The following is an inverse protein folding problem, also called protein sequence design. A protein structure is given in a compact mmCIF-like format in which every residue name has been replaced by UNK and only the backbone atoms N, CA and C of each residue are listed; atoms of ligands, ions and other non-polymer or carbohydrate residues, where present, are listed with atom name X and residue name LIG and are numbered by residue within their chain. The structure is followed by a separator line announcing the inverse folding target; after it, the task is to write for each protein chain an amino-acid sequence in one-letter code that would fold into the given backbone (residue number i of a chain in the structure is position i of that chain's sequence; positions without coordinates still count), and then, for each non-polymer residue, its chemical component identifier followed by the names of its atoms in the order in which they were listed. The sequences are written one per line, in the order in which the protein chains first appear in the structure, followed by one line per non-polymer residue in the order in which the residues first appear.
data_IF_442228937237
#
_entry.id   IF_442228937237
#
_cell.length_a   1.000
_cell.length_b   1.000
_cell.length_c   1.000
_cell.angle_alpha   90.00
_cell.angle_beta   90.00
_cell.angle_gamma   90.00
#
_symmetry.space_group_name_H-M   'P 1'
#
loop_
_entity.id
_entity.type
_entity.pdbx_description
1 polymer ?
#
# COMPACT_ATOMS: atom_id res chain seq x y z
N UNK A 1 3.09 61.78 5.37
CA UNK A 1 3.98 60.53 5.53
C UNK A 1 3.43 59.10 6.06
N UNK A 2 3.68 58.56 4.61
CA UNK A 2 2.84 56.98 4.86
C UNK A 2 3.76 56.32 4.76
N UNK A 3 3.46 55.39 5.31
CA UNK A 3 3.69 53.99 5.75
C UNK A 3 2.69 53.00 6.19
N UNK A 4 3.36 51.86 5.29
CA UNK A 4 2.66 51.25 4.85
C UNK A 4 2.17 50.01 5.28
N UNK A 5 0.85 49.58 5.92
CA UNK A 5 0.07 48.72 6.80
C UNK A 5 0.87 46.78 6.14
N UNK A 6 1.56 46.40 6.22
CA UNK A 6 1.81 45.19 5.64
C UNK A 6 0.79 44.28 6.08
N UNK A 7 -0.04 43.83 5.46
CA UNK A 7 -0.87 42.85 5.61
C UNK A 7 -0.54 41.49 5.58
N UNK A 8 -0.09 40.94 6.54
CA UNK A 8 0.55 39.52 6.83
C UNK A 8 -0.70 38.90 6.05
N UNK A 9 -0.58 38.24 5.50
CA UNK A 9 -1.56 36.74 4.20
C UNK A 9 -1.00 35.54 5.43
N UNK A 10 -1.94 36.10 6.27
CA UNK A 10 -2.39 34.32 7.40
C UNK A 10 -2.44 33.22 5.90
N UNK A 11 -1.71 32.52 5.40
CA UNK A 11 -1.96 31.05 5.18
C UNK A 11 -2.77 30.23 5.70
N UNK A 12 -4.14 30.36 5.40
CA UNK A 12 -5.22 29.54 6.05
C UNK A 12 -4.60 28.55 5.86
N UNK A 13 -4.45 27.05 6.97
CA UNK A 13 -4.18 25.86 6.99
C UNK A 13 -5.64 25.33 6.04
N UNK A 14 -5.42 24.45 4.96
CA UNK A 14 -6.28 23.38 3.88
C UNK A 14 -7.32 22.95 4.98
N UNK A 15 -8.61 23.38 4.66
CA UNK A 15 -9.73 23.33 6.08
C UNK A 15 -9.68 21.67 6.35
N UNK A 16 -8.95 21.34 7.58
CA UNK A 16 -9.65 19.36 7.73
C UNK A 16 -11.10 19.62 7.98
N UNK A 17 -11.29 18.10 7.00
CA UNK A 17 -12.80 17.65 6.77
C UNK A 17 -13.36 17.35 8.29
N UNK A 18 -14.06 18.46 8.49
CA UNK A 18 -14.54 17.95 10.45
C UNK A 18 -16.07 17.70 10.22
N UNK A 19 -16.28 16.10 10.12
CA UNK A 19 -17.48 15.29 10.31
C UNK A 19 -18.08 14.95 11.80
N UNK A 20 -19.43 15.06 12.25
CA UNK A 20 -19.73 14.73 13.40
C UNK A 20 -20.25 13.62 13.43
N UNK A 21 -19.80 12.87 13.42
CA UNK A 21 -19.52 11.17 13.39
C UNK A 21 -20.91 10.97 14.60
N UNK A 22 -21.50 9.69 14.09
CA UNK A 22 -22.90 8.90 14.86
C UNK A 22 -22.20 8.32 15.70
N UNK A 23 -23.17 8.29 16.77
CA UNK A 23 -22.64 7.44 17.96
C UNK A 23 -21.25 7.55 18.81
N UNK A 24 -20.96 7.49 19.76
CA UNK A 24 -19.32 7.26 20.37
C UNK A 24 -18.66 6.85 19.88
N UNK A 25 -18.53 7.49 18.43
CA UNK A 25 -17.45 7.07 17.32
C UNK A 25 -16.02 7.42 17.94
N UNK A 26 -14.97 6.27 18.07
CA UNK A 26 -13.82 6.22 18.54
C UNK A 26 -12.54 6.45 16.87
N UNK A 27 -11.78 7.15 16.25
CA UNK A 27 -10.48 6.62 15.55
C UNK A 27 -10.21 5.66 16.44
N UNK A 28 -9.41 4.61 15.18
CA UNK A 28 -8.76 3.40 15.69
C UNK A 28 -7.74 3.91 14.58
N UNK A 29 -7.82 4.10 13.15
CA UNK A 29 -6.21 4.43 12.26
C UNK A 29 -6.57 5.44 11.86
N UNK A 30 -5.66 5.65 11.26
CA UNK A 30 -5.58 7.05 10.01
C UNK A 30 -4.45 6.96 9.38
N UNK A 31 -4.23 6.59 7.93
CA UNK A 31 -3.46 6.99 7.20
C UNK A 31 -3.48 8.11 6.37
N UNK A 32 -2.25 8.80 6.40
CA UNK A 32 -2.02 9.99 5.91
C UNK A 32 -1.06 9.88 4.56
N UNK A 33 -0.99 10.60 3.27
CA UNK A 33 -0.24 10.93 2.74
C UNK A 33 -0.15 12.52 1.63
N UNK A 34 1.06 13.24 2.10
CA UNK A 34 1.11 14.88 1.81
C UNK A 34 0.67 14.84 0.23
N UNK A 35 0.87 13.85 -0.46
CA UNK A 35 0.85 14.07 -2.01
C UNK A 35 -0.08 12.28 -2.20
N UNK A 36 -0.33 11.62 -2.56
CA UNK A 36 -0.92 10.80 -3.25
C UNK A 36 -1.99 10.09 -4.08
N UNK A 37 -2.64 9.32 -4.46
CA UNK A 37 -3.43 9.65 -5.60
C UNK A 37 -4.52 8.34 -4.46
N UNK A 38 -5.58 7.66 -5.43
CA UNK A 38 -6.78 6.95 -4.85
C UNK A 38 -7.67 7.22 -6.05
N UNK A 39 -8.33 5.66 -6.14
CA UNK A 39 -9.24 5.48 -7.23
C UNK A 39 -10.66 5.46 -6.59
N UNK A 40 -11.66 6.40 -6.49
CA UNK A 40 -13.03 6.41 -5.63
C UNK A 40 -13.88 5.26 -6.69
N UNK A 41 -14.69 4.32 -6.10
CA UNK A 41 -15.74 3.82 -6.91
C UNK A 41 -16.89 5.42 -7.49
N UNK A 42 -17.03 4.92 -8.81
CA UNK A 42 -18.50 5.43 -9.25
C UNK A 42 -19.03 4.56 -9.83
N UNK A 43 -19.39 3.68 -9.52
CA UNK A 43 -20.76 2.34 -9.89
C UNK A 43 -19.75 0.92 -9.40
N UNK A 44 -21.04 0.33 -9.74
CA UNK A 44 -21.40 -0.98 -9.10
C UNK A 44 -20.10 -1.78 -9.64
N UNK A 45 -19.90 -2.61 -9.11
CA UNK A 45 -18.55 -3.98 -9.92
C UNK A 45 -19.57 -4.84 -10.67
N UNK A 46 -19.25 -4.85 -11.84
CA UNK A 46 -19.95 -5.72 -12.80
C UNK A 46 -18.67 -6.11 -13.86
N UNK A 47 -19.26 -7.32 -14.59
CA UNK A 47 -18.23 -7.89 -15.68
C UNK A 47 -16.98 -8.11 -15.14
N UNK A 48 -16.12 -8.14 -14.14
CA UNK A 48 -15.00 -8.32 -13.17
C UNK A 48 -14.53 -6.78 -13.15
N UNK A 49 -14.94 -5.56 -13.46
CA UNK A 49 -14.89 -4.49 -13.04
C UNK A 49 -15.38 -3.57 -12.49
N UNK A 50 -14.58 -2.54 -11.71
CA UNK A 50 -15.34 -1.38 -10.61
C UNK A 50 -14.38 -0.19 -11.36
N UNK A 51 -15.73 0.58 -12.09
CA UNK A 51 -15.71 1.74 -12.38
C UNK A 51 -15.39 3.12 -11.58
N UNK A 52 -13.90 3.72 -11.90
CA UNK A 52 -13.21 4.43 -10.82
C UNK A 52 -13.18 5.96 -11.35
N UNK A 53 -12.87 7.02 -10.52
CA UNK A 53 -12.65 7.74 -10.53
C UNK A 53 -11.32 7.89 -9.93
N UNK A 54 -10.06 8.28 -10.53
CA UNK A 54 -8.80 8.37 -10.31
C UNK A 54 -8.40 10.11 -9.79
N UNK A 55 -7.75 10.12 -8.07
CA UNK A 55 -7.96 11.38 -7.42
C UNK A 55 -6.25 11.59 -7.09
N UNK A 56 -5.99 12.45 -7.14
CA UNK A 56 -4.69 13.26 -7.02
C UNK A 56 -4.58 13.85 -6.10
N UNK A 57 -3.54 13.91 -4.63
CA UNK A 57 -3.88 15.47 -3.98
C UNK A 57 -3.16 14.94 -2.61
N UNK A 58 -3.85 15.74 -1.59
CA UNK A 58 -3.48 14.88 0.35
C UNK A 58 -4.49 14.16 0.26
N UNK A 59 -4.18 13.49 0.60
CA UNK A 59 -5.16 11.99 1.13
C UNK A 59 -4.34 11.72 2.38
N UNK A 60 -5.92 11.37 3.01
CA UNK A 60 -6.25 10.84 4.24
C UNK A 60 -7.20 9.52 3.96
N UNK A 61 -6.98 8.39 4.79
CA UNK A 61 -8.06 7.73 5.02
C UNK A 61 -8.02 7.30 6.47
N UNK A 62 -9.16 7.01 7.18
CA UNK A 62 -9.49 7.16 8.58
C UNK A 62 -10.68 5.94 9.21
N UNK A 63 -10.45 4.49 9.61
CA UNK A 63 -11.38 4.08 10.78
C UNK A 63 -12.02 4.44 11.57
N UNK A 64 -13.31 4.00 11.99
CA UNK A 64 -14.20 4.62 13.06
C UNK A 64 -14.69 3.69 13.63
N UNK A 65 -14.40 3.15 15.13
CA UNK A 65 -15.37 2.12 15.47
C UNK A 65 -16.36 2.93 16.44
N UNK A 66 -17.40 2.50 16.16
CA UNK A 66 -18.89 3.34 16.78
C UNK A 66 -19.14 1.85 18.07
N UNK A 67 -19.59 2.48 19.45
CA UNK A 67 -19.86 2.00 20.46
C UNK A 67 -21.13 1.29 20.31
N UNK A 68 -22.09 2.03 19.21
CA UNK A 68 -23.54 1.52 19.34
C UNK A 68 -23.73 0.43 18.12
N UNK A 69 -24.20 -0.86 18.38
CA UNK A 69 -24.43 -2.12 17.33
C UNK A 69 -25.69 -1.76 16.92
N UNK A 70 -26.69 -0.91 17.48
CA UNK A 70 -28.02 -0.88 17.29
C UNK A 70 -28.42 0.18 16.18
N UNK A 71 -27.82 1.02 15.62
CA UNK A 71 -27.68 1.65 14.66
C UNK A 71 -27.66 0.86 13.26
N UNK A 72 -28.18 0.58 12.23
CA UNK A 72 -28.32 0.32 10.87
C UNK A 72 -27.16 1.25 10.17
N UNK A 73 -26.69 0.48 9.33
CA UNK A 73 -26.09 1.20 8.30
C UNK A 73 -26.34 2.55 7.43
N UNK A 74 -27.92 2.36 7.30
CA UNK A 74 -28.43 3.37 6.56
C UNK A 74 -28.31 4.55 8.01
N UNK A 75 -28.73 4.49 9.04
CA UNK A 75 -28.95 5.39 10.26
C UNK A 75 -27.39 6.25 10.24
N UNK A 76 -26.47 5.15 10.06
CA UNK A 76 -25.27 5.95 10.37
C UNK A 76 -24.49 6.86 9.02
N UNK A 77 -24.77 6.25 7.63
CA UNK A 77 -25.03 7.03 6.48
C UNK A 77 -25.30 8.44 6.10
N UNK A 78 -26.90 8.11 6.42
CA UNK A 78 -27.57 9.53 5.78
C UNK A 78 -27.26 10.66 6.40
N UNK A 79 -26.72 10.57 8.08
CA UNK A 79 -26.22 12.15 8.21
C UNK A 79 -25.05 12.77 8.09
N UNK A 80 -23.87 11.57 7.45
CA UNK A 80 -22.66 12.11 7.06
C UNK A 80 -22.94 12.25 5.74
N UNK A 81 -23.79 12.08 4.79
CA UNK A 81 -24.07 12.26 3.84
C UNK A 81 -24.72 13.91 3.75
N UNK A 82 -25.52 13.80 4.48
CA UNK A 82 -26.32 14.98 4.79
C UNK A 82 -25.35 16.21 5.03
N UNK A 83 -24.19 16.15 6.14
CA UNK A 83 -23.57 16.97 6.50
C UNK A 83 -22.93 17.19 5.26
N UNK A 84 -22.05 16.18 3.96
CA UNK A 84 -20.88 16.27 3.01
C UNK A 84 -22.02 16.99 2.12
N UNK A 85 -23.51 16.83 1.72
CA UNK A 85 -23.92 17.75 0.69
C UNK A 85 -24.48 19.32 1.25
N UNK A 86 -24.36 19.00 2.74
CA UNK A 86 -24.66 20.61 2.71
C UNK A 86 -23.01 21.08 2.75
N UNK A 87 -22.14 20.83 2.77
CA UNK A 87 -20.92 21.54 2.62
C UNK A 87 -20.68 21.51 1.07
N UNK A 88 -21.55 21.19 0.35
CA UNK A 88 -21.89 21.23 -1.04
C UNK A 88 -21.05 20.31 -1.77
N UNK A 89 -21.16 19.19 -1.04
CA UNK A 89 -20.19 17.78 -1.93
C UNK A 89 -21.68 17.14 -2.56
N UNK A 90 -20.81 16.79 -4.10
CA UNK A 90 -22.10 15.81 -5.28
C UNK A 90 -21.58 14.62 -4.75
N UNK A 91 -23.38 13.94 -4.49
CA UNK A 91 -23.08 12.43 -4.76
C UNK A 91 -22.63 11.98 -6.03
N UNK A 92 -21.83 11.15 -6.47
CA UNK A 92 -21.14 11.04 -7.72
C UNK A 92 -22.02 9.41 -7.80
N UNK A 93 -21.64 8.67 -6.89
CA UNK A 93 -22.20 7.13 -6.67
C UNK A 93 -22.57 6.55 -4.93
N UNK A 94 -24.27 5.87 -4.98
CA UNK A 94 -24.68 5.52 -3.74
C UNK A 94 -24.76 4.52 -4.04
N UNK A 95 -24.53 3.33 -3.21
CA UNK A 95 -25.02 1.85 -3.31
C UNK A 95 -25.31 1.10 -1.87
N UNK A 96 -25.92 0.07 -1.73
CA UNK A 96 -25.86 -0.95 -0.99
C UNK A 96 -25.66 -2.26 -0.86
N UNK A 97 -24.70 -2.84 -0.08
CA UNK A 97 -24.41 -4.71 -0.71
C UNK A 97 -24.81 -4.96 -2.19
N UNK A 98 -25.98 -5.67 -2.43
CA UNK A 98 -26.07 -6.40 -3.73
C UNK A 98 -25.53 -5.14 -5.01
N UNK A 99 -26.59 -3.53 -4.66
CA UNK A 99 -26.48 -2.73 -5.86
C UNK A 99 -25.04 -1.98 -6.03
N UNK A 100 -23.89 -2.67 -4.99
CA UNK A 100 -22.54 -2.38 -5.09
C UNK A 100 -21.96 -3.25 -6.24
N UNK A 101 -22.46 -4.17 -6.46
CA UNK A 101 -21.59 -5.42 -6.61
C UNK A 101 -21.89 -6.72 -5.93
N UNK A 102 -22.00 -6.79 -4.56
CA UNK A 102 -22.01 -7.53 -4.05
C UNK A 102 -19.95 -7.86 -2.66
N UNK A 103 -19.92 -9.13 -3.04
CA UNK A 103 -18.54 -9.53 -2.58
C UNK A 103 -17.77 -8.64 -3.04
N UNK A 104 -17.12 -8.83 -4.42
CA UNK A 104 -16.18 -8.37 -5.60
C UNK A 104 -16.22 -6.91 -5.23
N UNK A 105 -16.87 -5.99 -5.00
CA UNK A 105 -16.80 -4.90 -4.70
C UNK A 105 -15.95 -4.16 -3.41
N UNK A 106 -16.22 -5.35 -2.28
CA UNK A 106 -15.14 -4.84 -1.43
C UNK A 106 -13.87 -5.81 -1.52
N UNK A 107 -13.55 -6.57 -2.58
CA UNK A 107 -12.06 -6.75 -2.77
C UNK A 107 -11.65 -5.76 -4.02
N UNK A 108 -12.05 -4.90 -4.89
CA UNK A 108 -12.06 -4.33 -5.47
C UNK A 108 -11.53 -2.63 -4.82
N UNK A 109 -12.22 -2.63 -3.50
CA UNK A 109 -11.69 -0.82 -2.85
C UNK A 109 -10.33 -1.88 -2.33
N UNK A 110 -9.77 -0.45 -1.96
CA UNK A 110 -8.54 -0.14 -0.59
C UNK A 110 -9.72 0.16 0.16
N UNK A 111 -10.03 -1.00 1.43
CA UNK A 111 -10.07 -0.81 2.64
C UNK A 111 -9.23 -1.21 3.85
N UNK A 112 -9.26 -0.46 4.95
CA UNK A 112 -8.25 -0.96 5.96
C UNK A 112 -8.64 -2.58 6.52
N UNK A 113 -7.37 -3.20 6.40
CA UNK A 113 -7.34 -4.83 6.98
C UNK A 113 -8.71 -4.47 8.28
N UNK A 114 -8.70 -6.05 8.05
CA UNK A 114 -8.77 -6.39 10.20
C UNK A 114 -8.16 -6.05 11.49
N UNK A 115 -7.96 -5.70 12.09
CA UNK A 115 -9.50 -6.15 13.00
C UNK A 115 -10.17 -4.31 12.88
N UNK A 116 -9.16 -3.30 12.25
CA UNK A 116 -9.73 -1.79 12.31
C UNK A 116 -10.63 -1.75 11.35
N UNK A 117 -10.74 -2.33 10.28
CA UNK A 117 -12.34 -2.21 9.59
C UNK A 117 -12.83 -3.65 9.11
N UNK A 118 -14.38 -4.11 9.41
CA UNK A 118 -14.76 -4.93 9.08
C UNK A 118 -15.38 -4.30 8.27
N UNK A 119 -16.04 -5.60 7.28
CA UNK A 119 -16.91 -5.48 5.65
C UNK A 119 -18.11 -6.50 5.99
N UNK A 120 -19.08 -6.05 6.48
CA UNK A 120 -20.15 -7.40 6.32
C UNK A 120 -20.83 -7.55 4.94
N UNK A 121 -20.38 -8.19 3.96
CA UNK A 121 -21.27 -8.29 2.80
C UNK A 121 -22.55 -8.22 3.01
N UNK A 122 -23.55 -8.80 3.85
CA UNK A 122 -24.87 -8.35 4.19
C UNK A 122 -25.59 -6.94 4.51
N UNK A 123 -24.88 -6.46 5.23
CA UNK A 123 -24.66 -5.02 5.79
C UNK A 123 -23.68 -4.09 5.55
N UNK A 124 -23.77 -3.66 4.74
CA UNK A 124 -23.04 -2.56 4.54
C UNK A 124 -23.35 -1.44 3.44
N UNK A 125 -22.79 -0.42 3.14
CA UNK A 125 -23.12 1.31 2.29
C UNK A 125 -21.70 1.70 2.01
N UNK A 126 -21.61 2.29 0.87
CA UNK A 126 -21.04 3.06 0.19
C UNK A 126 -21.49 4.37 -0.46
N UNK A 127 -20.74 5.43 -0.61
CA UNK A 127 -20.97 6.58 -1.17
C UNK A 127 -19.61 7.65 -1.61
N UNK A 128 -19.51 7.69 -2.53
CA UNK A 128 -18.72 8.45 -3.32
C UNK A 128 -19.35 10.14 -3.34
N UNK A 129 -18.53 11.04 -3.18
CA UNK A 129 -19.34 12.32 -2.85
C UNK A 129 -18.34 13.33 -3.74
N UNK A 130 -18.08 14.59 -4.69
CA UNK A 130 -17.23 15.17 -5.12
C UNK A 130 -17.97 16.53 -4.70
N UNK A 131 -16.85 17.53 -4.60
CA UNK A 131 -17.14 19.11 -4.94
C UNK A 131 -15.83 19.44 -5.83
N UNK A 132 -16.02 20.62 -6.42
CA UNK A 132 -15.07 21.59 -6.99
C UNK A 132 -15.05 22.80 -5.94
N UNK A 133 -14.23 22.87 -5.46
CA UNK A 133 -13.35 23.86 -4.35
C UNK A 133 -12.49 24.76 -5.14
N UNK A 134 -11.87 25.96 -5.20
CA UNK A 134 -11.48 27.01 -6.21
C UNK A 134 -9.94 26.53 -5.64
N UNK A 135 -9.43 25.49 -5.01
CA UNK A 135 -8.21 24.84 -4.94
C UNK A 135 -7.87 23.38 -5.82
N UNK A 136 -9.27 23.29 -6.37
CA UNK A 136 -9.34 22.19 -7.13
C UNK A 136 -10.04 20.97 -6.65
N UNK A 137 -10.63 19.99 -7.56
CA UNK A 137 -11.60 19.05 -6.85
C UNK A 137 -11.10 17.99 -5.70
N UNK A 138 -12.09 18.10 -5.08
CA UNK A 138 -11.92 17.02 -3.80
C UNK A 138 -13.22 15.97 -3.67
N UNK A 139 -12.56 15.07 -3.19
CA UNK A 139 -13.11 13.55 -3.26
C UNK A 139 -13.11 12.94 -2.16
N UNK A 140 -14.61 12.29 -1.37
CA UNK A 140 -14.73 11.52 -0.35
C UNK A 140 -15.48 9.88 -1.03
N UNK A 141 -14.59 9.38 -0.01
CA UNK A 141 -15.47 7.95 -0.23
C UNK A 141 -15.74 7.53 1.61
N UNK A 142 -17.04 7.20 1.17
CA UNK A 142 -17.71 7.22 2.92
C UNK A 142 -18.18 5.49 2.66
N UNK A 143 -17.37 4.37 3.40
CA UNK A 143 -17.56 3.22 3.64
C UNK A 143 -18.32 2.85 4.94
N UNK A 144 -19.70 2.31 5.13
CA UNK A 144 -19.94 2.07 6.67
C UNK A 144 -20.65 0.83 6.32
N UNK A 145 -20.37 -0.08 7.18
CA UNK A 145 -20.72 -1.23 7.62
C UNK A 145 -21.06 -1.73 8.71
N UNK A 146 -21.56 -2.79 9.45
CA UNK A 146 -22.20 -3.42 10.92
C UNK A 146 -21.66 -4.95 11.31
N UNK A 147 -21.06 -4.78 12.40
CA UNK A 147 -21.41 -6.82 12.78
C UNK A 147 -22.45 -6.45 13.65
N UNK A 148 -22.40 -7.90 14.58
CA UNK A 148 -23.49 -7.67 15.89
C UNK A 148 -23.01 -7.07 16.81
N UNK A 149 -21.93 -6.34 17.27
CA UNK A 149 -21.53 -6.12 18.39
C UNK A 149 -20.71 -4.31 18.11
N UNK A 150 -20.85 -4.21 17.14
CA UNK A 150 -20.19 -2.47 16.63
C UNK A 150 -20.10 -2.16 15.19
N UNK A 151 -20.56 -0.57 14.74
CA UNK A 151 -20.43 -0.52 13.89
C UNK A 151 -19.26 -0.01 13.41
N UNK A 152 -18.46 0.33 11.62
CA UNK A 152 -17.73 0.81 11.19
C UNK A 152 -18.15 1.61 10.12
N UNK A 153 -17.00 2.78 10.23
CA UNK A 153 -17.07 3.55 9.28
C UNK A 153 -15.59 3.47 8.77
N UNK A 154 -15.33 4.03 7.30
CA UNK A 154 -13.96 4.20 7.05
C UNK A 154 -14.24 5.58 6.43
N UNK A 155 -13.61 6.59 6.09
CA UNK A 155 -13.68 7.59 5.51
C UNK A 155 -11.91 7.94 4.80
N UNK A 156 -12.25 7.91 2.97
CA UNK A 156 -11.51 7.84 2.37
C UNK A 156 -11.61 9.82 2.31
N UNK A 157 -10.64 10.42 1.79
CA UNK A 157 -10.62 11.93 1.29
C UNK A 157 -9.34 12.13 0.79
N UNK A 158 -9.42 12.13 -0.52
CA UNK A 158 -7.97 13.35 -1.29
C UNK A 158 -8.92 14.95 -1.31
N UNK A 159 -8.11 15.80 -0.89
CA UNK A 159 -7.98 17.13 -1.35
C UNK A 159 -6.61 17.64 -2.07
N UNK A 160 -7.23 18.82 -2.75
CA UNK A 160 -6.13 19.38 -3.62
C UNK A 160 -4.70 19.39 -2.53
N UNK A 161 -3.36 19.09 -3.25
CA UNK A 161 -2.55 18.94 -2.49
C UNK A 161 -1.74 20.27 -2.13
N UNK A 162 -1.24 20.91 -1.16
CA UNK A 162 -0.76 22.48 -0.68
C UNK A 162 0.62 22.42 -1.67
N UNK A 163 0.80 23.49 -2.43
CA UNK A 163 2.01 23.85 -3.90
C UNK A 163 3.34 23.04 -3.12
N UNK A 164 3.44 23.49 -1.52
CA UNK A 164 4.78 23.25 -0.92
C UNK A 164 4.93 21.85 -0.67
N UNK A 165 3.62 21.21 -0.50
CA UNK A 165 3.73 19.31 -0.39
C UNK A 165 4.18 18.95 -1.69
N UNK A 166 4.08 19.76 -3.04
CA UNK A 166 4.37 18.90 -4.33
C UNK A 166 5.56 19.06 -4.77
N UNK A 167 6.45 20.12 -4.00
CA UNK A 167 7.78 20.33 -4.23
C UNK A 167 8.63 18.82 -3.90
N UNK A 168 9.14 18.08 -4.45
CA UNK A 168 10.14 16.91 -3.58
C UNK A 168 10.98 17.85 -3.26
N UNK A 169 11.52 17.55 -2.15
CA UNK A 169 12.83 18.12 -1.47
C UNK A 169 14.01 18.13 -2.51
N UNK A 170 14.54 19.08 -3.13
CA UNK A 170 14.97 19.22 -4.25
C UNK A 170 16.61 19.82 -3.84
N UNK A 171 17.14 19.56 -2.85
CA UNK A 171 18.53 19.24 -2.18
C UNK A 171 19.30 18.29 -2.60
N UNK A 172 18.92 17.65 -3.75
CA UNK A 172 20.09 16.35 -4.49
C UNK A 172 21.18 17.35 -5.01
N UNK A 173 21.86 17.46 -3.53
CA UNK A 173 23.41 17.74 -3.93
C UNK A 173 24.43 16.67 -4.21
N UNK A 174 23.83 15.68 -5.31
CA UNK A 174 24.59 14.98 -5.42
C UNK A 174 25.51 14.94 -7.16
N UNK A 175 26.12 15.34 -7.52
CA UNK A 175 27.56 14.72 -8.62
C UNK A 175 27.60 13.55 -8.53
N UNK A 176 27.79 12.52 -8.95
CA UNK A 176 28.06 10.62 -8.61
C UNK A 176 28.77 10.84 -8.47
N UNK A 177 29.15 11.00 -7.00
CA UNK A 177 30.49 10.28 -6.19
C UNK A 177 30.15 9.11 -6.41
N UNK A 178 30.62 7.92 -6.98
CA UNK A 178 31.02 7.09 -6.98
C UNK A 178 31.46 6.17 -6.17
N UNK A 179 32.05 6.90 -5.10
CA UNK A 179 32.51 6.50 -3.54
C UNK A 179 31.87 6.62 -2.31
N UNK A 180 30.34 7.46 -2.55
CA UNK A 180 29.49 7.31 -1.69
C UNK A 180 27.96 7.83 -2.01
N UNK A 181 27.69 6.39 -2.38
CA UNK A 181 26.41 5.86 -2.59
C UNK A 181 25.41 6.28 -0.93
N UNK A 182 24.56 6.97 -0.30
CA UNK A 182 23.71 6.85 0.05
C UNK A 182 23.51 5.35 0.56
N UNK A 183 23.63 4.88 1.13
CA UNK A 183 23.10 3.61 1.24
C UNK A 183 22.34 3.65 2.66
N UNK A 184 20.85 3.81 2.41
CA UNK A 184 19.92 3.28 3.46
C UNK A 184 19.97 2.13 4.10
N UNK A 185 21.38 1.75 4.41
CA UNK A 185 21.56 0.72 5.42
C UNK A 185 20.29 0.26 6.82
N UNK A 186 19.22 0.78 6.50
CA UNK A 186 18.50 0.81 7.58
C UNK A 186 17.78 -0.40 7.46
N UNK A 187 16.89 -0.88 6.42
CA UNK A 187 15.92 -1.57 6.75
C UNK A 187 16.39 -2.89 6.22
N UNK A 188 17.58 -3.29 5.41
CA UNK A 188 17.85 -4.77 4.88
C UNK A 188 18.34 -5.48 6.05
N UNK A 189 19.28 -4.79 6.96
CA UNK A 189 20.58 -5.13 7.80
C UNK A 189 19.13 -5.55 9.15
N UNK A 190 18.60 -4.55 9.23
CA UNK A 190 17.94 -4.47 10.89
C UNK A 190 16.77 -5.73 10.85
N UNK A 191 15.94 -5.97 9.36
CA UNK A 191 15.15 -6.90 8.80
C UNK A 191 15.76 -8.08 9.22
N UNK A 192 16.87 -8.71 8.53
CA UNK A 192 17.85 -9.61 8.93
C UNK A 192 18.00 -10.02 9.68
N UNK A 193 19.05 -8.73 10.90
CA UNK A 193 19.05 -9.41 12.36
C UNK A 193 17.98 -9.57 13.12
N UNK A 194 16.47 -8.95 12.98
CA UNK A 194 16.25 -8.61 14.11
C UNK A 194 14.67 -10.19 13.68
N UNK A 195 14.48 -10.34 12.22
CA UNK A 195 13.03 -11.08 11.82
C UNK A 195 13.57 -12.25 11.55
N UNK A 196 15.11 -12.52 10.48
CA UNK A 196 15.60 -13.35 10.25
C UNK A 196 15.46 -13.79 8.87
N UNK A 197 14.59 -12.55 8.25
CA UNK A 197 14.07 -12.99 6.65
C UNK A 197 14.37 -11.14 5.86
N UNK A 198 14.02 -11.22 4.83
CA UNK A 198 13.89 -10.08 4.10
C UNK A 198 13.16 -10.19 2.87
N UNK A 199 12.55 -9.84 2.29
CA UNK A 199 12.05 -10.08 0.57
C UNK A 199 13.16 -8.90 -0.20
N UNK A 200 13.41 -9.32 -1.34
CA UNK A 200 13.81 -8.76 -2.56
C UNK A 200 12.67 -8.16 -2.81
N UNK A 201 12.23 -6.71 -2.76
CA UNK A 201 11.00 -6.10 -3.57
C UNK A 201 11.41 -5.58 -4.83
N UNK A 202 12.62 -5.28 -5.11
CA UNK A 202 13.41 -5.14 -6.82
C UNK A 202 13.81 -5.73 -7.29
N UNK A 203 13.90 -7.02 -7.19
CA UNK A 203 13.78 -8.49 -7.53
C UNK A 203 12.55 -9.00 -8.36
N UNK A 204 12.61 -8.69 -10.12
CA UNK A 204 11.69 -8.98 -10.52
C UNK A 204 11.64 -10.39 -11.79
N UNK A 205 10.89 -11.06 -11.81
CA UNK A 205 10.79 -12.11 -12.71
C UNK A 205 9.86 -12.23 -13.78
N UNK A 206 10.31 -12.24 -15.46
CA UNK A 206 8.79 -12.54 -15.70
C UNK A 206 7.98 -14.21 -15.52
N UNK A 207 7.36 -14.19 -15.88
CA UNK A 207 6.30 -15.33 -16.08
C UNK A 207 7.22 -16.90 -16.60
N UNK A 208 7.32 -17.65 -15.81
CA UNK A 208 8.27 -19.13 -16.15
C UNK A 208 9.48 -18.62 -16.65
N UNK A 209 10.12 -17.59 -16.33
CA UNK A 209 11.17 -16.88 -16.52
C UNK A 209 12.44 -17.21 -14.81
N UNK A 210 13.93 -17.42 -15.41
CA UNK A 210 14.42 -17.32 -13.81
C UNK A 210 15.49 -16.24 -14.25
N UNK A 211 15.42 -16.01 -15.88
CA UNK A 211 16.40 -14.49 -15.72
C UNK A 211 15.99 -13.13 -15.10
N UNK A 212 17.12 -12.31 -14.20
CA UNK A 212 17.24 -11.25 -13.76
C UNK A 212 17.18 -10.26 -14.53
N UNK A 213 15.97 -9.20 -14.20
CA UNK A 213 16.45 -7.69 -14.84
C UNK A 213 17.11 -7.25 -13.58
N UNK A 214 18.20 -6.05 -14.97
CA UNK A 214 19.36 -5.76 -14.37
C UNK A 214 18.98 -4.26 -13.80
N UNK A 215 17.38 -4.24 -13.85
CA UNK A 215 17.35 -2.45 -14.36
C UNK A 215 17.42 -1.57 -12.82
N UNK A 216 16.94 -2.76 -11.62
CA UNK A 216 16.97 -2.05 -10.37
C UNK A 216 17.43 -3.33 -8.80
N UNK A 217 18.78 -2.83 -9.24
CA UNK A 217 19.35 -3.65 -7.90
C UNK A 217 19.61 -3.25 -6.72
N UNK A 218 19.24 -2.51 -6.06
CA UNK A 218 19.28 -1.85 -5.12
C UNK A 218 19.15 -2.61 -3.86
N UNK A 219 18.61 -3.24 -3.57
CA UNK A 219 18.82 -4.57 -2.02
C UNK A 219 19.93 -5.13 -2.45
N UNK A 220 19.98 -5.75 -3.81
CA UNK A 220 21.03 -6.95 -4.01
C UNK A 220 22.64 -5.99 -3.88
N UNK A 221 22.69 -5.38 -3.65
CA UNK A 221 24.17 -4.09 -3.71
C UNK A 221 24.29 -4.37 -2.31
N UNK A 222 22.51 -3.58 -1.23
CA UNK A 222 22.46 -3.52 -0.09
C UNK A 222 23.00 -5.15 0.92
N UNK A 223 22.26 -6.25 0.26
CA UNK A 223 22.54 -7.47 0.93
C UNK A 223 24.27 -7.88 0.59
N UNK A 224 24.93 -7.23 -0.79
CA UNK A 224 26.32 -7.89 -0.76
C UNK A 224 26.91 -7.07 -0.05
N UNK A 225 26.76 -5.77 0.09
CA UNK A 225 27.52 -4.77 1.47
C UNK A 225 27.40 -6.07 2.89
N UNK A 226 26.20 -6.03 3.40
CA UNK A 226 25.55 -7.12 4.34
C UNK A 226 27.01 -8.13 4.80
N UNK A 227 26.45 -9.01 3.83
CA UNK A 227 27.48 -9.84 3.73
C UNK A 227 28.66 -10.06 3.68
N UNK A 228 29.61 -8.86 3.13
CA UNK A 228 30.58 -8.80 2.80
C UNK A 228 31.32 -8.13 3.76
N UNK A 229 30.59 -7.14 5.11
CA UNK A 229 30.47 -6.73 6.32
C UNK A 229 30.86 -7.51 7.61
N UNK A 230 30.19 -8.50 7.19
CA UNK A 230 29.48 -9.86 8.34
C UNK A 230 30.21 -11.29 8.15
N UNK A 231 31.58 -11.65 7.46
CA UNK A 231 32.30 -12.81 7.33
C UNK A 231 31.58 -13.84 7.90
N UNK A 232 31.04 -13.80 9.16
CA UNK A 232 30.07 -15.05 9.92
C UNK A 232 29.09 -15.12 9.56
N UNK A 233 28.35 -14.39 8.85
CA UNK A 233 26.80 -14.27 8.55
C UNK A 233 26.90 -15.76 7.25
N UNK A 234 25.54 -16.09 7.54
CA UNK A 234 25.14 -17.17 6.40
C UNK A 234 23.59 -16.91 5.85
N UNK A 235 23.42 -16.63 4.90
CA UNK A 235 22.24 -16.50 3.95
C UNK A 235 21.42 -18.06 3.34
N UNK A 236 20.95 -17.86 3.59
CA UNK A 236 19.76 -19.05 2.57
C UNK A 236 18.95 -18.06 1.12
N UNK A 237 19.17 -17.94 -0.35
CA UNK A 237 18.40 -17.33 -0.53
C UNK A 237 17.30 -18.47 -1.34
N UNK A 238 16.00 -18.20 -1.32
CA UNK A 238 14.88 -18.80 -1.43
C UNK A 238 13.57 -17.90 -2.27
N UNK A 239 13.81 -19.12 -3.88
CA UNK A 239 12.72 -18.80 -4.29
C UNK A 239 11.52 -19.11 -4.64
N UNK A 240 10.69 -18.05 -5.01
CA UNK A 240 9.02 -18.48 -4.83
C UNK A 240 8.21 -18.56 -6.66
N UNK A 241 7.04 -19.14 -6.23
CA UNK A 241 6.24 -18.80 -7.71
C UNK A 241 5.05 -18.46 -7.68
N UNK A 242 4.60 -18.28 -8.69
CA UNK A 242 3.21 -18.22 -8.67
C UNK A 242 2.42 -19.58 -8.85
N UNK A 243 1.08 -19.68 -8.82
CA UNK A 243 0.48 -20.87 -8.70
C UNK A 243 0.01 -21.75 -9.75
N UNK A 244 0.88 -20.99 -10.96
CA UNK A 244 0.31 -21.82 -12.38
C UNK A 244 1.63 -22.49 -12.73
N UNK A 245 0.66 -23.97 -12.93
CA UNK A 245 1.74 -25.04 -13.27
C UNK A 245 2.11 -26.01 -12.43
N UNK A 246 2.70 -27.25 -12.67
CA UNK A 246 3.04 -28.54 -11.67
C UNK A 246 3.99 -28.25 -10.72
N UNK A 247 3.40 -28.43 -9.07
CA UNK A 247 4.43 -28.20 -8.47
C UNK A 247 6.21 -28.50 -8.39
N UNK A 248 6.52 -29.72 -9.28
CA UNK A 248 7.80 -30.21 -9.16
C UNK A 248 8.26 -29.22 -9.93
N UNK A 249 7.80 -28.79 -11.51
CA UNK A 249 8.23 -27.29 -12.24
C UNK A 249 8.44 -26.27 -11.64
N UNK A 250 7.75 -26.26 -10.41
CA UNK A 250 7.56 -24.63 -9.98
C UNK A 250 8.70 -24.89 -8.74
N UNK A 251 9.21 -25.50 -8.65
CA UNK A 251 10.04 -25.77 -7.11
C UNK A 251 11.15 -25.71 -8.18
N UNK A 252 11.63 -26.46 -9.04
CA UNK A 252 12.57 -26.06 -9.65
C UNK A 252 12.87 -24.95 -10.35
N UNK A 253 11.96 -24.17 -10.84
CA UNK A 253 11.92 -22.80 -11.51
C UNK A 253 12.36 -22.00 -10.37
N UNK A 254 11.66 -21.68 -8.88
CA UNK A 254 11.86 -21.19 -8.03
C UNK A 254 13.47 -21.07 -7.69
N UNK A 255 14.17 -22.65 -7.66
CA UNK A 255 15.44 -22.70 -7.52
C UNK A 255 16.52 -22.29 -8.14
N UNK A 256 15.85 -22.44 -9.40
CA UNK A 256 16.72 -21.34 -10.65
C UNK A 256 16.79 -20.20 -10.50
N UNK A 257 15.70 -19.65 -9.91
CA UNK A 257 15.61 -17.97 -9.02
C UNK A 257 16.73 -17.52 -8.55
N UNK A 258 16.47 -18.52 -7.17
CA UNK A 258 17.32 -17.92 -6.23
C UNK A 258 18.91 -18.12 -6.60
N UNK A 259 19.14 -19.08 -7.78
CA UNK A 259 20.44 -19.78 -8.33
C UNK A 259 20.80 -18.48 -9.00
N UNK A 260 20.16 -17.73 -9.81
CA UNK A 260 20.16 -16.48 -10.78
C UNK A 260 20.94 -15.41 -9.63
N UNK A 261 20.05 -15.01 -8.57
CA UNK A 261 20.17 -14.15 -7.98
C UNK A 261 21.73 -14.31 -6.90
N UNK A 262 22.27 -15.41 -6.92
CA UNK A 262 23.11 -15.86 -5.82
C UNK A 262 24.53 -16.11 -6.86
N UNK A 263 24.06 -16.17 -8.32
CA UNK A 263 25.22 -16.00 -9.20
C UNK A 263 26.04 -14.82 -9.63
N UNK A 264 24.42 -13.63 -9.42
CA UNK A 264 24.74 -12.16 -9.49
C UNK A 264 25.34 -11.62 -8.48
N UNK A 265 24.59 -11.97 -7.07
CA UNK A 265 25.83 -11.77 -5.84
C UNK A 265 27.00 -11.90 -5.65
N UNK A 266 27.17 -13.07 -6.56
CA UNK A 266 29.18 -13.82 -6.12
C UNK A 266 29.65 -13.16 -7.10
N UNK A 267 29.45 -13.06 -8.99
CA UNK A 267 30.31 -12.52 -9.85
C UNK A 267 29.76 -11.38 -10.18
N UNK A 268 28.75 -10.43 -9.71
CA UNK A 268 28.11 -8.94 -10.14
C UNK A 268 29.43 -8.13 -8.98
N UNK A 269 29.03 -8.81 -7.78
CA UNK A 269 28.94 -7.68 -6.34
C UNK A 269 30.14 -8.52 -5.70
N UNK A 270 30.37 -9.57 -5.95
CA UNK A 270 31.64 -10.21 -5.08
C UNK A 270 31.43 -10.69 -3.64
N UNK A 271 30.20 -10.90 -3.26
CA UNK A 271 29.83 -12.10 -2.67
C UNK A 271 30.73 -13.31 -2.12
N UNK A 272 31.23 -13.73 -1.33
CA UNK A 272 31.52 -15.31 -1.12
C UNK A 272 30.53 -16.29 -1.18
N UNK A 273 31.21 -16.75 -2.10
CA UNK A 273 30.21 -18.24 -1.85
C UNK A 273 29.82 -19.09 -0.80
N UNK A 274 30.41 -19.70 0.04
CA UNK A 274 30.38 -19.88 1.08
C UNK A 274 29.30 -18.78 2.49
N UNK A 275 29.39 -17.88 1.63
CA UNK A 275 27.92 -17.01 2.94
C UNK A 275 26.83 -17.17 2.37
N UNK A 276 26.45 -17.63 1.06
CA UNK A 276 24.93 -18.38 0.48
C UNK A 276 24.84 -19.48 -0.05
N UNK A 277 23.55 -19.70 0.07
CA UNK A 277 22.61 -21.21 -0.47
C UNK A 277 21.84 -20.69 -0.59
N UNK A 278 21.35 -21.04 -2.31
CA UNK A 278 20.02 -21.04 -2.96
C UNK A 278 18.84 -22.18 -2.85
N UNK A 279 17.62 -22.02 -2.48
CA UNK A 279 16.95 -23.43 -2.49
C UNK A 279 15.64 -22.60 -3.27
N UNK A 280 14.38 -23.49 -3.35
CA UNK A 280 13.67 -23.36 -3.61
C UNK A 280 11.70 -23.90 -3.69
N UNK A 281 11.01 -23.13 -2.94
CA UNK A 281 9.92 -23.39 -2.46
C UNK A 281 8.60 -23.63 -3.24
N UNK A 282 8.66 -23.29 -4.78
CA UNK A 282 7.51 -23.23 -5.76
C UNK A 282 6.41 -21.66 -4.96
N UNK A 283 5.10 -22.44 -5.20
CA UNK A 283 4.14 -21.94 -4.70
C UNK A 283 3.76 -22.07 -3.40
N UNK A 284 4.34 -22.94 -2.42
CA UNK A 284 4.02 -23.60 -1.10
C UNK A 284 3.79 -22.53 0.09
N UNK A 285 4.27 -21.50 -0.40
CA UNK A 285 4.54 -19.90 0.69
C UNK A 285 3.87 -18.76 -0.07
N UNK A 286 3.20 -18.55 -0.68
CA UNK A 286 2.63 -17.48 -0.81
C UNK A 286 2.56 -16.08 -0.23
N UNK A 287 2.97 -14.86 -0.89
CA UNK A 287 3.26 -13.91 0.05
C UNK A 287 1.95 -12.94 -0.20
N UNK A 288 1.07 -13.26 -1.22
CA UNK A 288 0.08 -12.86 -1.47
C UNK A 288 -1.21 -13.76 -2.46
N UNK A 289 -2.14 -13.38 -2.73
CA UNK A 289 -3.07 -14.05 -3.44
C UNK A 289 -3.00 -14.57 -4.95
N UNK A 290 -2.66 -16.07 -5.20
CA UNK A 290 -2.86 -16.28 -6.62
C UNK A 290 -3.91 -15.82 -7.69
N UNK A 291 -4.83 -15.60 -7.09
CA UNK A 291 -6.17 -15.30 -7.74
C UNK A 291 -5.94 -13.93 -8.40
N UNK A 292 -5.22 -12.85 -8.19
CA UNK A 292 -4.96 -11.79 -9.73
C UNK A 292 -3.71 -11.85 -9.86
N UNK A 293 -3.91 -10.98 -10.94
CA UNK A 293 -2.14 -10.91 -11.14
C UNK A 293 -1.53 -10.16 -10.72
N UNK A 294 -1.45 -8.93 -9.85
CA UNK A 294 -0.49 -8.67 -8.87
C UNK A 294 -0.55 -9.33 -8.14
N UNK A 295 -1.05 -10.02 -7.09
CA UNK A 295 -0.91 -11.09 -6.23
C UNK A 295 0.27 -12.47 -7.11
N UNK A 296 0.16 -12.67 -7.88
CA UNK A 296 1.03 -13.14 -8.79
C UNK A 296 2.41 -12.90 -8.98
N UNK A 297 2.47 -11.75 -9.23
CA UNK A 297 4.02 -10.76 -9.60
C UNK A 297 4.80 -11.12 -7.83
N UNK A 298 3.76 -10.35 -6.74
CA UNK A 298 4.64 -10.75 -5.87
C UNK A 298 4.44 -11.76 -5.22
N UNK A 299 4.11 -12.71 -5.76
CA UNK A 299 4.56 -14.29 -5.24
C UNK A 299 5.90 -14.74 -6.27
N UNK A 300 6.32 -14.14 -7.11
CA UNK A 300 7.10 -14.22 -8.24
C UNK A 300 8.46 -13.52 -7.68
N UNK A 301 8.85 -14.15 -6.39
CA UNK A 301 10.24 -13.80 -5.56
C UNK A 301 11.33 -14.19 -5.29
N UNK A 302 12.28 -13.62 -3.79
CA UNK A 302 13.18 -14.22 -3.78
C UNK A 302 13.68 -13.40 -2.33
N UNK A 303 13.46 -14.48 -1.33
CA UNK A 303 14.09 -14.19 0.00
C UNK A 303 15.10 -14.21 0.33
N UNK A 304 15.47 -13.52 1.09
CA UNK A 304 16.69 -14.01 1.62
C UNK A 304 16.38 -14.02 3.24
N UNK A 305 16.66 -15.40 4.06
CA UNK A 305 16.71 -16.17 5.49
C UNK A 305 17.93 -16.29 6.01
N UNK A 306 18.62 -15.76 7.16
CA UNK A 306 19.59 -15.79 8.00
C UNK A 306 19.52 -16.87 8.72
N UNK A 307 20.31 -17.70 8.07
CA UNK A 307 20.65 -19.32 8.60
C UNK A 307 21.83 -19.61 9.68
N UNK A 308 23.15 -17.95 10.05
CA UNK A 308 24.05 -18.60 11.11
C UNK A 308 23.43 -18.20 12.26
N UNK A 309 23.84 -19.48 12.89
CA UNK A 309 23.43 -19.28 14.55
C UNK A 309 24.46 -18.76 15.35
N UNK A 310 24.57 -17.07 15.61
CA UNK A 310 25.68 -17.08 16.77
C UNK A 310 25.37 -17.41 18.14
#
# INVERSE_FOLDING_TARGET
MAYAACLGLCAVPASALVLDLPGAARVVDTRTEPVGSHAFATGPYQDGALPTLATEGAFSQSAFHLSDAALTTLQILTPLRDQLTGDGFQVIYECDTAACGGYDFRYAMDVLPEPVMHVNLGDFRYVTLRREADSGPEVLGVLVSRSMQRGFIQITHVAPADAEALVPSTTSTKTPDLDNLPVTAGDLHEMLETTGHVVLSDVEFAPGSSELSTEDTATLIELATYLRNNPDRRVTLVGHTDAVGALDGNVALSKRRAESVMAYLASGLGVPADQMQADGVGYLSPLSTNLTENGRTENRRVEVILTSTQ
#
